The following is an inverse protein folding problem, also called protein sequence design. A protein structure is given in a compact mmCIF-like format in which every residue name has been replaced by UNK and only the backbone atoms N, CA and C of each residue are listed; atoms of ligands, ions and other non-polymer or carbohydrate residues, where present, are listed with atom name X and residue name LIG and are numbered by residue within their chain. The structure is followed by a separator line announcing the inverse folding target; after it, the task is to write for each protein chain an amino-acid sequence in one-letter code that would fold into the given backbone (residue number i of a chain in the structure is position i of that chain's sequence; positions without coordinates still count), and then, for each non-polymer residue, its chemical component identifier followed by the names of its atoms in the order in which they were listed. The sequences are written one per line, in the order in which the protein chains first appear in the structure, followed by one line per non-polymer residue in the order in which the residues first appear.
data_IF_252933769625
#
_entry.id   IF_252933769625
#
_cell.length_a   1.000
_cell.length_b   1.000
_cell.length_c   1.000
_cell.angle_alpha   90.00
_cell.angle_beta   90.00
_cell.angle_gamma   90.00
#
_symmetry.space_group_name_H-M   'P 1'
#
loop_
_entity.id
_entity.type
_entity.pdbx_description
1 polymer ?
#
# COMPACT_ATOMS: atom_id res chain seq x y z
N UNK A 1 12.89 -20.88 16.08
CA UNK A 1 11.94 -21.32 15.04
C UNK A 1 9.72 -20.63 15.97
N UNK A 2 9.77 -20.78 17.22
CA UNK A 2 9.06 -20.29 17.78
C UNK A 2 8.98 -18.45 17.60
N UNK A 3 10.21 -17.84 17.75
CA UNK A 3 10.47 -16.51 17.26
C UNK A 3 10.17 -15.59 16.14
N UNK A 4 10.10 -16.22 15.22
CA UNK A 4 9.79 -15.68 14.02
C UNK A 4 8.31 -15.70 13.58
N UNK A 5 7.81 -16.35 14.15
CA UNK A 5 6.27 -15.98 13.78
C UNK A 5 5.39 -15.22 14.81
N UNK A 6 5.79 -14.71 15.81
CA UNK A 6 5.50 -13.53 16.55
C UNK A 6 5.27 -12.36 16.07
N UNK A 7 6.15 -11.45 15.43
CA UNK A 7 5.87 -10.73 14.86
C UNK A 7 4.79 -10.27 13.42
N UNK A 8 4.77 -11.29 13.10
CA UNK A 8 3.36 -12.04 12.25
C UNK A 8 1.95 -11.84 12.48
N UNK A 9 2.01 -11.82 13.56
CA UNK A 9 0.30 -12.19 14.88
C UNK A 9 0.37 -11.30 15.46
N UNK A 10 0.89 -9.89 15.33
CA UNK A 10 0.15 -8.74 16.24
C UNK A 10 -0.23 -7.36 15.62
N UNK A 11 -0.24 -7.56 14.26
CA UNK A 11 -1.63 -7.03 14.08
C UNK A 11 -2.95 -7.18 13.41
N UNK A 12 -3.41 -8.39 14.26
CA UNK A 12 -4.93 -8.49 14.19
C UNK A 12 -5.48 -8.44 15.96
N UNK A 13 -5.75 -7.23 15.83
CA UNK A 13 -6.68 -6.70 17.04
C UNK A 13 -7.33 -5.36 16.75
N UNK A 14 -8.32 -5.57 16.61
CA UNK A 14 -9.39 -5.05 17.08
C UNK A 14 -9.98 -3.76 16.86
N UNK A 15 -10.41 -3.60 15.80
CA UNK A 15 -11.69 -2.47 15.70
C UNK A 15 -13.42 -2.65 15.30
N UNK A 16 -13.61 -3.44 16.92
CA UNK A 16 -15.05 -3.43 17.29
C UNK A 16 -15.04 -2.03 17.65
N UNK A 17 -16.18 -1.53 16.87
CA UNK A 17 -17.17 -0.16 17.41
C UNK A 17 -18.05 0.26 16.53
N UNK A 18 -19.40 -0.57 17.21
CA UNK A 18 -20.29 0.01 17.80
C UNK A 18 -20.82 1.35 17.17
N UNK A 19 -22.12 1.13 15.98
CA UNK A 19 -23.17 1.43 15.94
C UNK A 19 -23.68 2.43 16.84
N UNK A 20 -24.36 3.78 16.22
CA UNK A 20 -25.19 4.40 16.60
C UNK A 20 -26.04 5.21 16.23
N UNK A 21 -27.18 4.24 15.62
CA UNK A 21 -28.48 5.41 15.09
C UNK A 21 -28.73 6.51 15.87
N UNK A 22 -28.69 7.60 15.23
CA UNK A 22 -29.84 8.43 15.67
C UNK A 22 -30.35 9.25 14.13
N UNK A 23 -31.88 8.68 14.35
CA UNK A 23 -33.20 8.78 13.75
C UNK A 23 -33.34 10.50 14.00
N UNK A 24 -33.57 11.38 13.20
CA UNK A 24 -34.09 12.50 12.85
C UNK A 24 -35.56 12.53 12.38
N UNK A 25 -36.33 12.53 12.08
CA UNK A 25 -37.07 12.96 10.75
C UNK A 25 -37.74 14.70 11.22
N UNK A 26 -38.05 15.17 10.25
CA UNK A 26 -39.15 15.92 9.90
C UNK A 26 -39.09 16.99 9.08
N UNK A 27 -40.43 16.99 7.79
CA UNK A 27 -41.14 17.58 7.43
C UNK A 27 -40.91 18.99 6.72
N UNK A 28 -41.08 18.61 5.55
CA UNK A 28 -42.03 19.27 4.43
C UNK A 28 -42.96 20.50 5.25
N UNK A 29 -43.32 21.25 4.26
CA UNK A 29 -43.95 22.09 2.71
C UNK A 29 -43.55 23.41 2.53
N UNK A 30 -43.29 23.28 1.09
CA UNK A 30 -43.88 24.83 0.38
C UNK A 30 -43.82 26.03 0.73
N UNK A 31 -42.81 26.46 -0.37
CA UNK A 31 -43.83 27.15 -1.42
C UNK A 31 -42.86 28.32 -2.36
N UNK A 32 -42.57 27.82 -4.19
CA UNK A 32 -42.98 28.46 -4.95
C UNK A 32 -42.25 30.41 -5.39
N UNK A 33 -41.24 30.33 -5.79
CA UNK A 33 -41.18 31.33 -7.06
C UNK A 33 -40.28 31.35 -7.41
N UNK A 34 -40.16 31.25 -9.07
CA UNK A 34 -39.18 31.53 -10.09
C UNK A 34 -38.04 32.85 -9.58
N UNK A 35 -36.53 32.67 -9.94
CA UNK A 35 -36.41 33.58 -10.42
C UNK A 35 -35.04 33.05 -11.05
N UNK A 36 -34.52 32.62 -12.24
CA UNK A 36 -33.37 32.69 -12.91
C UNK A 36 -32.44 33.55 -12.08
N UNK A 37 -30.85 33.49 -12.11
CA UNK A 37 -29.71 34.13 -12.74
C UNK A 37 -28.94 32.85 -13.10
N UNK A 38 -28.47 33.15 -14.22
CA UNK A 38 -27.18 32.10 -14.71
C UNK A 38 -26.23 32.69 -13.91
N UNK A 39 -26.07 31.28 -13.20
CA UNK A 39 -24.76 31.26 -12.41
C UNK A 39 -23.67 30.38 -13.36
N UNK A 40 -22.74 30.82 -13.78
CA UNK A 40 -21.81 29.93 -14.00
C UNK A 40 -21.37 28.73 -13.71
N UNK A 41 -21.54 27.74 -13.96
CA UNK A 41 -20.88 26.39 -12.64
C UNK A 41 -19.66 26.97 -13.00
N UNK A 42 -18.84 26.20 -11.72
CA UNK A 42 -17.29 26.04 -11.56
C UNK A 42 -17.15 24.42 -12.58
N UNK A 43 -16.45 24.36 -13.38
CA UNK A 43 -16.16 23.23 -14.02
C UNK A 43 -15.22 22.65 -12.91
N UNK A 44 -16.35 21.35 -12.14
CA UNK A 44 -15.53 20.39 -11.55
C UNK A 44 -14.21 20.14 -12.80
N UNK A 45 -12.80 20.44 -12.28
CA UNK A 45 -12.00 19.57 -12.83
C UNK A 45 -12.16 18.08 -12.55
N UNK A 46 -12.76 17.57 -13.24
CA UNK A 46 -12.22 15.93 -12.77
C UNK A 46 -11.36 15.72 -12.70
N UNK A 47 -10.39 15.27 -11.51
CA UNK A 47 -9.09 14.76 -11.30
C UNK A 47 -9.31 13.49 -11.99
N UNK A 48 -8.81 13.44 -13.02
CA UNK A 48 -8.02 12.47 -13.67
C UNK A 48 -7.48 11.88 -12.61
N UNK A 49 -7.76 10.74 -11.92
CA UNK A 49 -7.13 9.21 -11.36
C UNK A 49 -6.05 9.31 -11.86
N UNK A 50 -4.65 10.26 -10.83
CA UNK A 50 -3.39 9.69 -11.17
C UNK A 50 -2.89 8.13 -11.27
N UNK A 51 -2.77 7.96 -12.52
CA UNK A 51 -2.48 6.35 -13.03
C UNK A 51 -0.80 6.43 -12.05
N UNK A 52 -1.01 6.31 -10.87
CA UNK A 52 0.57 5.66 -10.52
C UNK A 52 1.50 4.83 -10.86
N UNK A 53 2.13 5.08 -10.97
CA UNK A 53 3.14 4.69 -12.12
C UNK A 53 4.29 4.03 -11.36
N UNK A 54 4.19 2.48 -11.14
CA UNK A 54 5.13 1.96 -10.16
C UNK A 54 6.26 1.46 -11.05
N UNK A 55 7.43 1.32 -10.37
CA UNK A 55 8.88 1.22 -10.86
C UNK A 55 9.10 -0.60 -11.39
N UNK A 56 7.94 -0.65 -11.29
CA UNK A 56 8.09 -2.25 -11.76
C UNK A 56 8.86 -3.41 -11.06
N UNK A 57 8.29 -4.56 -10.97
CA UNK A 57 8.76 -5.85 -10.52
C UNK A 57 10.57 -5.92 -10.64
N UNK A 58 11.20 -6.01 -11.52
CA UNK A 58 12.67 -5.73 -12.42
C UNK A 58 13.46 -5.23 -11.53
N UNK A 59 12.64 -3.95 -11.48
CA UNK A 59 13.47 -2.61 -10.97
C UNK A 59 13.75 -2.95 -9.47
N UNK A 60 12.39 -2.97 -9.07
CA UNK A 60 11.97 -3.64 -7.06
C UNK A 60 13.71 -4.56 -6.81
N UNK A 61 13.56 -5.49 -7.44
CA UNK A 61 14.50 -6.89 -7.47
C UNK A 61 16.29 -6.16 -8.02
N UNK A 62 16.33 -5.42 -8.77
CA UNK A 62 17.15 -4.58 -9.03
C UNK A 62 17.68 -3.65 -7.85
N UNK A 63 17.16 -3.32 -6.83
CA UNK A 63 17.25 -2.43 -5.75
C UNK A 63 17.74 -3.70 -4.58
N UNK A 64 16.83 -4.16 -4.59
CA UNK A 64 17.41 -5.13 -3.47
C UNK A 64 18.44 -5.78 -3.85
N UNK A 65 18.85 -6.73 -4.85
CA UNK A 65 20.15 -6.88 -5.33
C UNK A 65 21.25 -5.85 -4.83
N UNK A 66 20.71 -4.85 -5.50
CA UNK A 66 22.15 -4.08 -5.32
C UNK A 66 22.61 -3.02 -3.84
N UNK A 67 21.29 -3.87 -3.50
CA UNK A 67 21.40 -3.28 -1.90
C UNK A 67 22.20 -4.22 -0.83
N UNK A 68 22.22 -5.43 -1.44
CA UNK A 68 22.76 -6.75 -0.71
C UNK A 68 24.22 -7.16 -1.39
N UNK A 69 24.58 -6.16 -2.62
CA UNK A 69 25.65 -6.50 -3.65
C UNK A 69 25.86 -7.60 -3.52
N UNK A 70 24.40 -8.19 -4.73
CA UNK A 70 24.42 -9.75 -4.95
C UNK A 70 24.14 -9.42 -6.33
N UNK A 71 24.24 -10.55 -7.21
CA UNK A 71 23.89 -10.53 -8.82
C UNK A 71 22.50 -11.62 -8.74
N UNK A 72 21.85 -11.26 -9.58
CA UNK A 72 20.95 -12.61 -9.93
C UNK A 72 20.96 -13.43 -10.17
N UNK A 73 22.44 -14.03 -10.36
CA UNK A 73 22.35 -15.34 -11.19
C UNK A 73 23.42 -15.63 -9.24
N UNK A 74 23.67 -15.19 -8.52
CA UNK A 74 23.39 -15.79 -7.04
C UNK A 74 22.75 -15.90 -6.23
N UNK A 75 21.61 -15.90 -6.44
CA UNK A 75 20.24 -15.80 -5.22
C UNK A 75 19.18 -16.50 -6.35
N UNK A 76 18.65 -16.92 -5.10
CA UNK A 76 16.99 -17.83 -5.69
C UNK A 76 16.05 -16.98 -5.47
N UNK A 77 15.23 -15.96 -5.66
CA UNK A 77 13.97 -15.51 -5.38
C UNK A 77 12.84 -16.13 -4.71
N UNK A 78 12.19 -16.38 -3.42
CA UNK A 78 11.32 -17.22 -2.94
C UNK A 78 9.95 -16.28 -2.88
N UNK A 79 10.27 -15.28 -2.36
CA UNK A 79 8.67 -13.88 -2.86
C UNK A 79 9.30 -13.13 -3.53
N UNK A 80 8.20 -12.60 -4.21
CA UNK A 80 7.84 -11.50 -4.98
C UNK A 80 6.31 -10.83 -5.70
N UNK A 81 6.01 -9.92 -4.83
CA UNK A 81 5.01 -9.70 -4.97
C UNK A 81 4.49 -8.16 -4.38
N UNK A 82 3.77 -7.20 -5.19
CA UNK A 82 3.43 -6.08 -4.56
C UNK A 82 2.07 -6.12 -3.81
N UNK A 83 2.02 -5.52 -2.98
CA UNK A 83 1.30 -5.34 -1.56
C UNK A 83 1.07 -3.83 -1.22
N UNK A 84 -0.27 -3.65 -0.45
CA UNK A 84 -0.09 -2.38 0.18
C UNK A 84 -0.44 -2.27 1.54
N UNK A 85 0.22 -1.93 2.62
CA UNK A 85 1.09 -1.85 3.32
C UNK A 85 0.37 -0.33 4.14
N UNK A 86 -0.49 -0.14 4.76
CA UNK A 86 -0.56 1.33 5.44
C UNK A 86 -0.73 2.55 4.33
N UNK A 87 -1.77 2.03 3.90
CA UNK A 87 -1.82 3.11 2.38
C UNK A 87 -0.69 3.08 1.16
N UNK A 88 0.49 2.53 1.62
CA UNK A 88 1.51 2.78 0.77
C UNK A 88 1.42 1.84 0.19
N UNK A 89 1.77 1.95 -1.67
CA UNK A 89 2.29 0.59 -2.28
C UNK A 89 3.62 0.15 -2.14
N UNK A 90 4.08 -1.28 -1.91
CA UNK A 90 5.54 -2.08 -1.63
C UNK A 90 5.31 -3.27 -2.76
N UNK A 91 6.53 -3.31 -3.28
CA UNK A 91 6.97 -4.39 -3.26
C UNK A 91 7.80 -5.16 -2.25
N UNK A 92 7.15 -6.76 -2.07
CA UNK A 92 7.77 -7.75 -1.00
C UNK A 92 8.36 -8.47 -1.70
N UNK A 93 9.88 -8.67 -1.29
CA UNK A 93 10.69 -9.42 -2.17
C UNK A 93 11.65 -10.02 -1.22
N UNK A 94 11.25 -11.31 -0.94
CA UNK A 94 12.20 -12.06 -0.49
C UNK A 94 13.23 -13.26 -1.53
N UNK A 95 14.53 -13.38 -0.83
CA UNK A 95 15.66 -14.24 -2.23
C UNK A 95 16.48 -14.64 -0.99
N UNK A 96 17.03 -15.76 -1.55
CA UNK A 96 18.27 -16.18 -1.00
C UNK A 96 19.52 -16.34 -1.46
N UNK A 97 20.61 -16.63 -0.47
CA UNK A 97 21.96 -16.84 -0.94
C UNK A 97 22.80 -17.90 -0.30
N UNK A 98 22.56 -19.21 -0.54
CA UNK A 98 23.11 -20.32 -0.04
C UNK A 98 22.17 -20.58 1.56
N UNK A 99 22.53 -19.99 2.81
CA UNK A 99 22.02 -19.93 3.83
C UNK A 99 21.77 -18.93 4.55
N UNK A 100 21.60 -17.61 3.12
CA UNK A 100 21.65 -16.29 3.97
C UNK A 100 20.05 -16.18 3.10
N UNK A 101 18.88 -15.46 4.05
CA UNK A 101 17.93 -15.37 3.68
C UNK A 101 17.55 -13.63 3.73
N UNK A 102 17.43 -12.91 2.39
CA UNK A 102 16.63 -11.26 2.97
C UNK A 102 15.75 -11.40 2.61
N UNK A 103 15.45 -10.25 3.37
CA UNK A 103 13.57 -9.73 3.07
C UNK A 103 13.86 -8.36 3.02
N UNK A 104 13.09 -8.19 1.80
CA UNK A 104 12.90 -6.30 1.61
C UNK A 104 12.01 -5.75 1.16
N UNK A 105 11.22 -5.02 1.88
CA UNK A 105 9.99 -3.96 1.20
C UNK A 105 10.36 -2.36 0.77
N UNK A 106 9.93 -2.63 -0.50
CA UNK A 106 10.39 -1.73 -1.19
C UNK A 106 9.39 -0.50 -2.11
N UNK A 107 9.17 0.76 -1.40
CA UNK A 107 8.02 1.58 -2.04
C UNK A 107 7.64 1.51 -3.73
N UNK A 108 6.55 1.13 -4.29
CA UNK A 108 6.29 0.77 -5.33
C UNK A 108 6.68 1.66 -6.39
N UNK A 109 6.26 3.01 -5.96
CA UNK A 109 6.63 4.69 -6.81
C UNK A 109 7.70 4.65 -6.93
N UNK A 110 8.68 4.98 -5.63
CA UNK A 110 9.73 5.84 -6.00
C UNK A 110 11.19 4.70 -5.40
N UNK A 111 11.20 3.58 -5.36
CA UNK A 111 11.88 2.89 -5.45
C UNK A 111 12.25 2.84 -3.48
N UNK A 112 12.31 3.33 -2.51
CA UNK A 112 12.99 3.22 -1.95
C UNK A 112 12.37 2.70 -0.59
N UNK A 113 14.14 1.93 0.13
CA UNK A 113 13.70 0.62 0.90
C UNK A 113 12.78 1.08 2.47
N UNK A 114 11.89 0.31 2.34
CA UNK A 114 11.28 0.86 3.33
C UNK A 114 11.16 -0.52 4.51
N UNK A 115 11.92 -1.27 4.51
CA UNK A 115 12.33 -2.51 5.47
C UNK A 115 13.52 -3.35 4.64
N UNK A 116 14.62 -3.80 5.27
CA UNK A 116 15.29 -4.92 5.24
C UNK A 116 16.01 -5.65 5.78
N UNK A 117 15.69 -6.70 6.14
CA UNK A 117 16.09 -7.62 6.95
C UNK A 117 17.18 -9.15 6.64
N UNK A 118 17.45 -9.69 7.28
CA UNK A 118 18.73 -10.52 6.87
C UNK A 118 18.95 -11.44 7.91
N UNK A 119 18.44 -12.71 7.45
CA UNK A 119 18.41 -13.95 8.57
C UNK A 119 19.67 -14.95 7.94
N UNK A 120 20.61 -15.00 8.98
CA UNK A 120 21.49 -16.03 8.63
C UNK A 120 21.09 -17.62 9.41
N UNK A 121 21.79 -18.47 8.38
CA UNK A 121 21.07 -19.90 9.39
C UNK A 121 22.32 -20.78 9.53
#
# INVERSE_FOLDING_TARGET
ELMKNMKKLLFISAMLISSLCITACNNNPSNNSSQTPTATAPTATQATPEKTEFIGEEKAKEIALQKAGLTAEDVTFTKIGLDRDDGVWQYEIEFRQDKTEYETDINAVDGTIINWEIDSK
#
